data_IF_377034172433
#
_entry.id   IF_377034172433
#
_cell.length_a   1.000
_cell.length_b   1.000
_cell.length_c   1.000
_cell.angle_alpha   90.00
_cell.angle_beta   90.00
_cell.angle_gamma   90.00
#
_symmetry.space_group_name_H-M   'P 1'
#
loop_
_entity.id
_entity.type
_entity.pdbx_description
1 polymer ?
#
# COMPACT_ATOMS: atom_id res chain seq x y z
N UNK A 1 16.06 -21.14 -39.80
CA UNK A 1 14.69 -20.28 -40.09
C UNK A 1 14.82 -19.16 -39.08
N UNK A 2 15.10 -17.81 -40.00
CA UNK A 2 14.97 -16.63 -39.20
C UNK A 2 14.00 -16.28 -38.06
N UNK A 3 14.61 -15.33 -37.07
CA UNK A 3 13.78 -15.13 -36.42
C UNK A 3 12.54 -14.33 -36.65
N UNK A 4 12.73 -13.68 -37.59
CA UNK A 4 11.53 -12.51 -38.53
C UNK A 4 11.02 -13.53 -39.44
N UNK A 5 11.16 -14.47 -40.30
CA UNK A 5 10.24 -15.40 -40.81
C UNK A 5 9.40 -16.02 -40.05
N UNK A 6 9.53 -16.68 -38.40
CA UNK A 6 8.44 -17.01 -37.49
C UNK A 6 7.71 -16.16 -36.97
N UNK A 7 8.35 -14.87 -36.79
CA UNK A 7 7.39 -13.63 -36.18
C UNK A 7 6.20 -13.28 -37.77
N UNK A 8 6.48 -13.54 -39.17
CA UNK A 8 5.60 -13.27 -39.90
C UNK A 8 4.91 -14.63 -40.21
N UNK A 9 5.59 -15.28 -40.20
CA UNK A 9 4.62 -16.92 -40.14
C UNK A 9 3.47 -16.72 -39.11
N UNK A 10 3.82 -17.03 -37.55
CA UNK A 10 2.52 -16.48 -36.65
C UNK A 10 1.64 -15.73 -37.44
N UNK A 11 2.29 -14.36 -37.68
CA UNK A 11 1.17 -13.10 -37.49
C UNK A 11 0.23 -13.17 -39.16
N UNK A 12 0.75 -14.52 -39.46
CA UNK A 12 -0.04 -14.98 -41.01
C UNK A 12 -0.88 -15.95 -40.84
N UNK A 13 -0.82 -17.05 -39.79
CA UNK A 13 -1.60 -18.05 -39.56
C UNK A 13 -2.65 -17.83 -38.74
N UNK A 14 -3.17 -16.95 -38.80
CA UNK A 14 -4.19 -16.07 -37.35
C UNK A 14 -5.19 -16.96 -37.88
N UNK A 15 -5.94 -18.34 -37.41
CA UNK A 15 -6.65 -18.95 -37.35
C UNK A 15 -7.56 -18.57 -36.15
N UNK A 16 -8.74 -17.74 -35.88
CA UNK A 16 -9.28 -17.75 -34.90
C UNK A 16 -10.67 -18.29 -34.49
N UNK A 17 -10.27 -19.69 -34.74
CA UNK A 17 -11.21 -20.58 -34.11
C UNK A 17 -11.30 -21.47 -32.87
N UNK A 18 -9.99 -21.20 -32.57
CA UNK A 18 -9.28 -21.65 -30.85
C UNK A 18 -8.79 -20.71 -30.47
N UNK A 19 -9.65 -19.95 -29.46
CA UNK A 19 -9.30 -18.79 -28.55
C UNK A 19 -7.55 -18.78 -27.77
N UNK A 20 -7.89 -20.07 -27.12
CA UNK A 20 -6.97 -19.92 -26.35
C UNK A 20 -5.44 -20.99 -27.19
N UNK A 21 -5.72 -21.66 -28.55
CA UNK A 21 -4.71 -21.31 -29.52
C UNK A 21 -4.38 -20.04 -29.75
N UNK A 22 -5.35 -19.43 -30.13
CA UNK A 22 -4.79 -18.23 -30.94
C UNK A 22 -3.94 -17.49 -29.78
N UNK A 23 -4.28 -17.23 -28.30
CA UNK A 23 -3.84 -16.37 -27.20
C UNK A 23 -2.58 -17.25 -26.72
N UNK A 24 -2.32 -18.21 -27.19
CA UNK A 24 -0.66 -18.46 -26.32
C UNK A 24 0.20 -18.63 -27.57
N UNK A 25 -0.19 -18.38 -29.14
CA UNK A 25 0.51 -18.01 -30.22
C UNK A 25 0.59 -16.90 -30.30
N UNK A 26 -0.34 -16.15 -30.21
CA UNK A 26 0.15 -14.68 -29.87
C UNK A 26 0.86 -14.19 -28.51
N UNK A 27 1.08 -14.86 -27.39
CA UNK A 27 2.48 -14.84 -26.16
C UNK A 27 3.48 -14.88 -26.88
N UNK A 28 3.78 -16.53 -27.73
CA UNK A 28 4.48 -16.90 -28.24
C UNK A 28 5.31 -15.83 -29.33
N UNK A 29 4.68 -15.42 -30.21
CA UNK A 29 4.80 -14.33 -30.81
C UNK A 29 5.06 -13.33 -30.37
N UNK A 30 4.93 -12.66 -29.32
CA UNK A 30 5.45 -11.61 -28.77
C UNK A 30 7.08 -11.92 -27.58
N UNK A 31 7.00 -13.09 -27.30
CA UNK A 31 8.53 -13.40 -26.92
C UNK A 31 9.28 -13.64 -28.33
N UNK A 32 9.13 -14.08 -29.25
CA UNK A 32 9.89 -13.89 -30.27
C UNK A 32 9.92 -12.66 -31.27
N UNK A 33 9.14 -11.70 -30.82
CA UNK A 33 9.61 -10.35 -31.21
C UNK A 33 10.47 -9.62 -30.30
N UNK A 34 10.57 -10.32 -29.10
CA UNK A 34 11.27 -9.75 -28.05
C UNK A 34 13.31 -10.24 -27.74
N UNK A 35 13.19 -11.85 -28.35
CA UNK A 35 14.43 -12.31 -29.39
C UNK A 35 14.92 -11.68 -29.76
N UNK A 36 14.34 -11.58 -31.15
CA UNK A 36 14.63 -10.41 -32.00
C UNK A 36 15.02 -8.84 -32.10
N UNK A 37 14.37 -8.51 -31.23
CA UNK A 37 14.95 -7.05 -30.38
C UNK A 37 16.24 -7.35 -29.68
N UNK A 38 16.10 -8.51 -28.77
CA UNK A 38 17.25 -8.41 -28.60
C UNK A 38 18.65 -9.22 -29.09
N UNK A 39 18.24 -9.99 -30.39
CA UNK A 39 19.23 -10.16 -31.00
C UNK A 39 19.82 -9.12 -31.93
N UNK A 40 19.08 -7.60 -32.15
CA UNK A 40 19.49 -6.40 -32.89
C UNK A 40 19.96 -5.45 -32.55
N UNK A 41 20.24 -5.56 -30.36
CA UNK A 41 20.20 -4.73 -29.64
C UNK A 41 22.17 -3.80 -29.97
N UNK A 42 23.05 -5.05 -30.60
CA UNK A 42 24.25 -3.64 -31.04
C UNK A 42 24.18 -3.22 -32.07
N UNK A 43 23.01 -3.29 -32.97
CA UNK A 43 22.92 -2.60 -34.09
C UNK A 43 21.45 -2.22 -34.38
N UNK A 44 21.01 -1.45 -33.09
CA UNK A 44 19.43 -0.88 -33.00
C UNK A 44 19.42 0.52 -33.41
N UNK A 45 18.70 0.74 -34.82
CA UNK A 45 18.45 1.53 -36.29
C UNK A 45 17.12 2.06 -35.89
N UNK A 46 16.70 2.79 -35.81
CA UNK A 46 15.53 3.30 -35.82
C UNK A 46 14.63 2.50 -37.20
N UNK A 47 15.28 2.19 -38.02
CA UNK A 47 14.31 1.42 -38.82
C UNK A 47 14.25 0.16 -38.14
N UNK A 48 14.72 -0.98 -37.25
CA UNK A 48 14.56 -1.74 -36.43
C UNK A 48 13.77 -1.89 -35.32
N UNK A 49 13.18 -0.08 -34.54
CA UNK A 49 12.64 0.03 -33.93
C UNK A 49 11.15 0.08 -34.53
N UNK A 50 10.98 0.73 -35.89
CA UNK A 50 9.91 0.97 -36.44
C UNK A 50 9.23 -0.43 -36.44
N UNK A 51 10.30 -1.10 -36.90
CA UNK A 51 9.73 -2.29 -37.58
C UNK A 51 8.99 -3.72 -36.39
N UNK A 52 10.15 -3.23 -35.26
CA UNK A 52 9.03 -4.07 -33.28
C UNK A 52 8.54 -3.51 -33.37
N UNK A 53 8.19 -2.30 -33.67
CA UNK A 53 6.76 -1.57 -33.03
C UNK A 53 5.46 -1.73 -34.14
N UNK A 54 5.95 -2.09 -35.54
CA UNK A 54 4.73 -2.71 -36.44
C UNK A 54 4.14 -4.06 -36.02
N UNK A 55 5.46 -4.95 -36.08
CA UNK A 55 5.13 -6.13 -34.79
C UNK A 55 3.84 -5.96 -33.82
N UNK A 56 4.81 -5.62 -32.72
CA UNK A 56 3.68 -5.25 -31.74
C UNK A 56 2.63 -4.66 -31.92
N UNK A 57 2.25 -3.86 -32.72
CA UNK A 57 0.75 -3.36 -32.94
C UNK A 57 0.09 -4.13 -33.68
N UNK A 58 0.52 -5.57 -34.73
CA UNK A 58 0.14 -5.77 -35.18
C UNK A 58 -0.36 -7.25 -34.29
N UNK A 59 0.05 -7.97 -33.30
CA UNK A 59 -0.08 -8.81 -32.58
C UNK A 59 -1.13 -8.21 -31.69
N UNK A 60 -0.89 -7.13 -31.02
CA UNK A 60 -2.05 -6.47 -30.41
C UNK A 60 -3.15 -5.92 -30.62
N UNK A 61 -3.32 -6.15 -32.01
CA UNK A 61 -4.39 -5.95 -32.75
C UNK A 61 -5.56 -7.33 -33.24
N UNK A 62 -4.59 -8.00 -33.29
CA UNK A 62 -5.30 -9.73 -33.59
C UNK A 62 -5.87 -9.81 -31.72
N UNK A 63 -4.89 -9.77 -30.55
CA UNK A 63 -5.14 -9.85 -29.33
C UNK A 63 -6.85 -9.31 -29.08
N UNK A 64 -6.75 -8.02 -29.37
CA UNK A 64 -7.79 -6.78 -29.20
C UNK A 64 -9.04 -7.07 -29.71
N UNK A 65 -9.04 -7.98 -31.25
CA UNK A 65 -9.96 -8.46 -32.13
C UNK A 65 -10.44 -9.63 -31.74
N UNK A 66 -9.73 -10.29 -31.25
CA UNK A 66 -10.04 -11.93 -30.62
C UNK A 66 -10.94 -11.30 -29.15
N UNK A 67 -10.60 -10.52 -28.44
CA UNK A 67 -11.24 -9.68 -26.85
C UNK A 67 -12.33 -9.22 -27.28
N UNK A 68 -12.65 -8.60 -28.17
CA UNK A 68 -14.18 -7.86 -28.82
C UNK A 68 -15.02 -8.88 -29.01
N UNK A 69 -14.45 -9.56 -30.00
CA UNK A 69 -15.70 -10.64 -30.22
C UNK A 69 -16.06 -11.45 -28.93
N UNK A 70 -15.69 -11.68 -27.92
CA UNK A 70 -16.08 -12.60 -26.79
C UNK A 70 -16.57 -11.08 -25.60
N UNK A 71 -16.71 -10.46 -26.40
CA UNK A 71 -17.75 -9.60 -24.89
C UNK A 71 -19.30 -9.69 -25.00
N UNK A 72 -19.44 -10.32 -25.90
CA UNK A 72 -21.09 -10.73 -26.29
C UNK A 72 -21.58 -12.22 -25.65
N UNK A 73 -20.25 -12.76 -24.89
CA UNK A 73 -20.15 -13.96 -24.09
C UNK A 73 -19.94 -14.03 -22.94
N UNK A 74 -20.78 -13.60 -22.07
CA UNK A 74 -20.61 -13.96 -20.44
C UNK A 74 -21.07 -15.60 -20.15
N UNK A 75 -19.85 -16.01 -19.85
CA UNK A 75 -19.36 -17.64 -19.20
C UNK A 75 -19.06 -17.34 -18.19
N UNK A 76 -19.71 -18.53 -16.64
CA UNK A 76 -19.20 -18.30 -15.68
C UNK A 76 -18.19 -19.70 -15.80
N UNK A 77 -17.29 -19.13 -14.52
CA UNK A 77 -15.63 -20.33 -14.33
C UNK A 77 -15.48 -19.81 -12.93
N UNK A 78 -16.54 -20.71 -11.93
CA UNK A 78 -15.93 -21.52 -10.87
C UNK A 78 -15.21 -22.57 -10.96
N UNK A 79 -13.79 -22.41 -11.31
CA UNK A 79 -12.78 -23.38 -11.26
C UNK A 79 -11.79 -22.81 -11.23
N UNK A 80 -11.11 -21.89 -10.52
CA UNK A 80 -9.99 -21.18 -10.70
C UNK A 80 -8.83 -20.72 -9.13
N UNK A 81 -8.91 -21.72 -8.59
CA UNK A 81 -7.91 -21.47 -7.38
C UNK A 81 -6.57 -22.21 -7.21
N UNK A 82 -6.35 -22.97 -8.06
CA UNK A 82 -4.92 -23.66 -8.96
C UNK A 82 -4.45 -23.04 -9.75
N UNK A 83 -5.35 -22.50 -11.06
CA UNK A 83 -5.38 -21.71 -12.15
C UNK A 83 -4.37 -20.46 -11.97
N UNK A 84 -4.55 -19.50 -10.73
CA UNK A 84 -4.38 -17.91 -10.16
C UNK A 84 -3.43 -18.24 -9.82
N UNK A 85 -2.98 -19.17 -8.63
CA UNK A 85 -1.90 -19.66 -8.22
C UNK A 85 -0.61 -19.60 -9.34
N UNK A 86 -0.84 -20.46 -10.15
CA UNK A 86 0.02 -21.00 -11.34
C UNK A 86 0.10 -19.51 -12.22
N UNK A 87 -1.10 -19.12 -12.98
CA UNK A 87 -1.08 -17.33 -13.29
C UNK A 87 -0.20 -16.33 -12.55
N UNK A 88 -0.46 -16.64 -10.86
CA UNK A 88 0.36 -15.70 -10.17
C UNK A 88 1.82 -15.43 -10.15
N UNK A 89 2.38 -17.02 -10.25
CA UNK A 89 4.01 -17.38 -10.17
C UNK A 89 4.67 -17.05 -11.67
N UNK A 90 3.41 -17.32 -12.59
CA UNK A 90 4.05 -16.74 -14.00
C UNK A 90 4.47 -15.53 -14.11
N UNK A 91 3.33 -14.87 -13.47
CA UNK A 91 3.48 -13.14 -13.68
C UNK A 91 4.51 -12.82 -12.80
N UNK A 92 4.16 -13.49 -11.91
CA UNK A 92 6.08 -13.04 -11.06
C UNK A 92 7.20 -13.56 -11.34
N UNK A 93 7.23 -14.71 -12.05
CA UNK A 93 8.65 -15.02 -13.44
C UNK A 93 8.83 -14.25 -14.12
N UNK A 94 7.60 -13.66 -14.69
CA UNK A 94 7.96 -12.58 -15.90
C UNK A 94 8.26 -11.10 -15.32
N UNK A 95 7.98 -10.77 -14.24
CA UNK A 95 8.63 -9.60 -13.44
C UNK A 95 9.65 -9.50 -12.92
N UNK A 96 10.13 -11.00 -12.80
CA UNK A 96 11.87 -10.87 -12.13
C UNK A 96 12.25 -11.37 -13.61
N UNK A 97 12.07 -11.72 -14.69
CA UNK A 97 13.52 -11.70 -15.50
C UNK A 97 13.20 -10.23 -16.35
N UNK A 98 11.95 -9.38 -16.32
CA UNK A 98 11.66 -8.15 -17.14
C UNK A 98 12.77 -7.58 -15.90
N UNK A 99 12.44 -7.73 -14.80
CA UNK A 99 13.88 -6.77 -13.80
C UNK A 99 15.28 -7.24 -13.66
N UNK A 100 15.75 -8.45 -13.96
CA UNK A 100 16.76 -8.70 -14.89
C UNK A 100 17.19 -8.30 -15.64
N UNK A 101 16.44 -8.25 -17.11
CA UNK A 101 16.74 -7.96 -18.26
C UNK A 101 16.77 -5.79 -18.10
N UNK A 102 16.21 -5.59 -17.07
CA UNK A 102 16.34 -3.92 -16.88
C UNK A 102 17.80 -3.58 -16.03
N UNK A 103 17.86 -4.56 -15.31
CA UNK A 103 19.09 -4.56 -14.93
C UNK A 103 19.83 -4.33 -15.49
N UNK A 104 20.59 -5.65 -16.51
CA UNK A 104 21.54 -6.32 -17.41
C UNK A 104 21.00 -4.80 -18.34
N UNK A 105 19.89 -3.93 -18.99
CA UNK A 105 20.37 -2.42 -19.55
C UNK A 105 20.35 -1.48 -18.49
N UNK A 106 21.06 -1.79 -17.50
CA UNK A 106 20.92 -0.28 -16.63
C UNK A 106 22.62 -0.37 -16.28
N UNK A 107 22.92 -1.73 -16.55
CA UNK A 107 24.63 -2.23 -16.07
C UNK A 107 24.88 -1.86 -17.74
N UNK A 108 24.93 -2.28 -18.48
CA UNK A 108 25.40 -1.91 -20.02
C UNK A 108 25.09 -0.77 -20.02
N UNK A 109 24.29 0.28 -20.03
CA UNK A 109 24.30 1.73 -20.04
C UNK A 109 25.71 2.24 -19.57
N UNK A 110 25.90 1.61 -18.08
CA UNK A 110 27.05 2.45 -16.96
C UNK A 110 28.35 2.01 -17.28
N UNK A 111 28.78 1.02 -18.26
CA UNK A 111 29.77 0.64 -18.88
C UNK A 111 29.45 1.50 -20.38
N UNK A 112 28.62 1.91 -21.15
CA UNK A 112 28.76 2.91 -22.30
C UNK A 112 28.96 4.37 -22.01
N UNK A 113 28.21 4.99 -20.74
CA UNK A 113 28.55 6.13 -20.10
C UNK A 113 30.14 6.10 -19.45
N UNK A 114 30.94 7.05 -20.04
CA UNK A 114 32.13 7.54 -19.59
C UNK A 114 31.43 8.56 -18.53
N UNK A 115 30.97 8.08 -17.70
CA UNK A 115 30.83 9.01 -16.49
C UNK A 115 31.70 9.45 -15.89
N UNK A 116 32.06 10.82 -15.94
CA UNK A 116 33.62 11.22 -14.76
C UNK A 116 32.76 11.12 -13.71
N UNK A 117 34.21 10.43 -12.91
CA UNK A 117 33.98 10.43 -11.39
C UNK A 117 33.31 11.78 -10.95
N UNK A 118 33.55 12.84 -11.56
CA UNK A 118 32.30 14.02 -10.95
C UNK A 118 30.56 14.20 -11.10
N UNK A 119 30.43 12.99 -12.02
CA UNK A 119 28.90 12.58 -12.19
C UNK A 119 28.54 11.70 -11.09
N UNK A 120 29.73 10.58 -11.01
CA UNK A 120 29.20 9.84 -9.51
C UNK A 120 29.60 10.25 -8.52
N UNK A 121 30.62 11.61 -8.59
CA UNK A 121 30.21 11.62 -6.81
C UNK A 121 28.85 12.99 -6.43
N UNK A 122 28.24 13.66 -8.08
CA UNK A 122 27.34 14.28 -7.85
C UNK A 122 26.01 13.59 -7.61
N UNK A 123 26.20 11.98 -8.22
CA UNK A 123 24.83 11.26 -7.93
C UNK A 123 24.87 10.72 -6.58
N UNK A 124 26.20 10.36 -6.12
CA UNK A 124 26.79 9.44 -5.08
C UNK A 124 25.92 10.94 -3.86
N UNK A 125 26.15 12.17 -3.95
CA UNK A 125 25.64 12.79 -3.46
C UNK A 125 24.20 13.25 -3.21
N UNK A 126 23.23 13.50 -4.71
CA UNK A 126 22.28 13.67 -4.55
C UNK A 126 21.38 12.27 -3.83
N UNK A 127 22.56 10.85 -4.31
CA UNK A 127 21.67 10.07 -3.09
C UNK A 127 21.67 10.19 -1.73
N UNK A 128 22.68 10.80 -1.23
CA UNK A 128 22.99 11.05 0.72
C UNK A 128 22.30 12.17 0.74
N UNK A 129 21.81 13.01 0.07
CA UNK A 129 20.90 14.04 0.31
C UNK A 129 19.41 13.45 0.40
N UNK A 130 18.93 12.47 -0.46
CA UNK A 130 17.52 11.78 -0.78
C UNK A 130 17.64 10.88 0.96
N UNK A 131 18.70 10.36 1.17
CA UNK A 131 18.69 9.36 2.57
C UNK A 131 18.43 10.36 3.95
N UNK A 132 19.20 11.29 3.86
CA UNK A 132 18.78 12.52 4.61
C UNK A 132 17.77 13.25 4.78
N UNK A 133 16.43 13.07 3.59
CA UNK A 133 15.52 14.11 4.37
C UNK A 133 15.21 12.99 4.09
N UNK A 134 14.83 11.59 3.72
CA UNK A 134 14.04 10.44 4.36
C UNK A 134 14.13 10.42 5.41
N UNK A 135 15.28 9.90 6.61
CA UNK A 135 15.41 10.11 7.94
C UNK A 135 14.91 11.09 8.57
N UNK A 136 14.86 12.26 7.81
CA UNK A 136 14.05 13.10 8.74
C UNK A 136 12.33 13.16 8.21
N UNK A 137 12.00 12.74 7.66
CA UNK A 137 10.26 12.59 7.52
C UNK A 137 10.14 11.19 8.28
N UNK A 138 10.89 10.16 8.21
CA UNK A 138 11.00 9.10 8.92
C UNK A 138 10.91 9.46 10.74
N UNK A 139 11.43 10.30 11.20
CA UNK A 139 11.85 11.00 12.54
C UNK A 139 10.66 11.40 13.21
N UNK A 140 10.09 12.42 11.77
CA UNK A 140 8.69 13.49 11.79
C UNK A 140 7.49 12.16 11.79
N UNK A 141 7.63 11.38 11.28
CA UNK A 141 6.58 10.66 11.28
C UNK A 141 6.41 9.27 12.81
N UNK A 142 7.78 9.22 13.04
CA UNK A 142 7.42 8.75 14.43
C UNK A 142 7.36 9.69 15.77
N UNK A 143 7.82 11.20 15.42
CA UNK A 143 7.53 11.88 16.45
C UNK A 143 5.75 11.94 16.72
N UNK A 144 4.80 12.11 15.29
CA UNK A 144 4.05 12.06 15.73
C UNK A 144 3.11 10.83 16.11
N UNK A 145 3.56 9.52 16.03
CA UNK A 145 2.78 8.38 16.74
C UNK A 145 3.23 8.47 17.96
N UNK A 146 4.63 8.85 18.52
CA UNK A 146 4.48 8.99 20.30
C UNK A 146 3.81 9.92 20.73
N UNK A 147 3.43 11.27 20.03
CA UNK A 147 2.85 12.05 20.23
C UNK A 147 1.09 12.13 20.63
N UNK A 148 0.95 10.80 19.31
CA UNK A 148 -0.50 10.15 19.51
C UNK A 148 -0.70 9.13 21.03
N UNK A 149 0.63 8.53 20.84
CA UNK A 149 0.72 7.49 22.63
C UNK A 149 0.78 8.18 23.28
N UNK A 150 1.11 9.75 23.64
CA UNK A 150 1.16 10.23 25.11
C UNK A 150 -0.68 11.14 24.93
N UNK A 151 -0.71 11.34 23.76
CA UNK A 151 -2.55 11.62 24.38
C UNK A 151 -3.41 10.47 24.76
N UNK A 152 -3.39 9.35 24.11
CA UNK A 152 -3.38 8.56 24.62
C UNK A 152 -3.77 7.82 26.25
N UNK A 153 -2.30 8.06 26.96
CA UNK A 153 -2.06 7.79 28.20
C UNK A 153 -2.72 8.96 29.26
N UNK A 154 -2.48 10.48 29.03
CA UNK A 154 -3.37 10.88 29.45
C UNK A 154 -5.04 10.81 29.33
N UNK A 155 -5.46 10.58 28.15
CA UNK A 155 -6.68 10.36 27.92
C UNK A 155 -7.52 8.82 29.22
N UNK A 156 -6.42 7.60 28.95
CA UNK A 156 -6.64 6.83 30.22
C UNK A 156 -6.27 7.16 31.37
N UNK A 157 -5.52 8.26 31.80
CA UNK A 157 -5.05 9.02 33.38
C UNK A 157 -6.26 9.22 33.71
N UNK A 158 -7.10 10.51 32.78
CA UNK A 158 -8.21 11.34 33.34
C UNK A 158 -9.09 10.22 33.62
N UNK A 159 -9.57 9.14 32.52
CA UNK A 159 -10.71 8.24 32.56
C UNK A 159 -10.40 7.56 34.44
N UNK A 160 -8.84 6.97 34.64
CA UNK A 160 -8.70 6.60 35.84
C UNK A 160 -9.13 7.62 37.17
N UNK A 161 -8.47 8.33 36.75
CA UNK A 161 -9.12 10.11 38.00
C UNK A 161 -10.49 10.24 38.11
N UNK A 162 -11.29 10.13 36.93
CA UNK A 162 -12.70 10.47 36.65
C UNK A 162 -13.43 9.32 37.93
N UNK A 163 -13.13 7.94 37.39
CA UNK A 163 -13.47 6.79 38.10
C UNK A 163 -13.53 6.69 39.53
N UNK A 164 -12.08 7.02 39.92
CA UNK A 164 -11.88 7.27 41.51
C UNK A 164 -12.95 8.23 41.90
N UNK A 165 -12.71 9.47 41.15
CA UNK A 165 -13.37 10.69 41.75
C UNK A 165 -15.07 10.57 42.11
N UNK A 166 -15.92 9.60 41.30
CA UNK A 166 -16.95 8.91 41.11
C UNK A 166 -17.13 7.78 42.34
N UNK A 167 -15.95 6.75 42.33
CA UNK A 167 -16.25 5.87 43.14
C UNK A 167 -15.58 6.46 44.76
N UNK A 168 -15.38 6.98 45.38
CA UNK A 168 -14.39 7.78 46.39
C UNK A 168 -15.09 9.00 46.83
N UNK A 169 -14.38 10.12 45.94
CA UNK A 169 -14.48 11.20 46.29
C UNK A 169 -16.22 11.72 46.45
N UNK A 170 -16.85 11.24 45.77
CA UNK A 170 -18.10 11.30 45.39
C UNK A 170 -19.08 10.95 46.74
N UNK A 171 -19.35 9.97 47.22
CA UNK A 171 -19.90 9.31 47.85
C UNK A 171 -18.86 9.98 49.59
N UNK A 172 -17.59 9.80 49.71
CA UNK A 172 -17.04 10.67 50.99
C UNK A 172 -17.81 11.85 51.80
N UNK A 173 -17.90 12.80 49.86
CA UNK A 173 -18.22 14.69 49.84
C UNK A 173 -19.69 13.93 50.48
N UNK A 174 -20.45 13.69 50.38
CA UNK A 174 -21.71 12.79 50.56
C UNK A 174 -22.28 12.85 51.79
N UNK A 175 -21.47 11.68 52.10
CA UNK A 175 -21.26 11.20 54.00
C UNK A 175 -20.81 12.21 54.73
N UNK A 176 -19.68 12.93 53.90
CA UNK A 176 -19.44 14.31 54.76
C UNK A 176 -20.24 15.50 55.17
N UNK A 177 -21.03 15.60 53.86
CA UNK A 177 -22.09 16.73 53.78
C UNK A 177 -23.12 15.91 54.84
N UNK A 178 -23.59 14.65 54.45
CA UNK A 178 -24.79 14.44 55.30
C UNK A 178 -24.52 14.25 57.34
N UNK A 179 -23.41 13.93 57.67
CA UNK A 179 -23.13 14.13 58.76
C UNK A 179 -22.62 15.59 59.88
N UNK A 180 -22.16 16.24 58.52
CA UNK A 180 -22.25 17.66 59.16
C UNK A 180 -24.02 18.10 58.84
N UNK A 181 -24.59 18.02 58.13
CA UNK A 181 -25.99 18.95 58.12
C UNK A 181 -26.53 17.73 59.25
N UNK A 182 -26.25 16.60 59.93
CA UNK A 182 -27.34 16.04 60.65
C UNK A 182 -26.48 16.35 62.24
N UNK A 183 -25.22 16.89 62.39
CA UNK A 183 -25.14 17.61 63.54
C UNK A 183 -25.70 18.85 64.03
N UNK A 184 -25.47 19.93 62.98
CA UNK A 184 -26.27 21.21 63.32
C UNK A 184 -27.83 21.05 63.60
N UNK A 185 -28.51 20.27 62.82
CA UNK A 185 -29.90 20.12 63.01
C UNK A 185 -30.06 19.19 64.51
N UNK A 186 -29.26 18.55 64.94
CA UNK A 186 -29.50 18.11 66.52
C UNK A 186 -28.72 19.17 67.27
N UNK A 187 -28.04 19.86 67.45
CA UNK A 187 -27.68 21.44 68.20
C UNK A 187 -28.87 22.29 68.16
N UNK A 188 -29.41 22.93 66.81
CA UNK A 188 -30.75 23.61 66.93
C UNK A 188 -31.87 22.74 67.84
N UNK A 189 -32.23 21.51 67.63
CA UNK A 189 -33.15 20.80 68.45
C UNK A 189 -32.67 21.04 70.08
N UNK A 190 -31.39 21.08 70.51
CA UNK A 190 -31.22 20.86 71.84
C UNK A 190 -31.08 22.35 72.39
N UNK A 191 -31.03 23.68 71.52
CA UNK A 191 -31.40 25.19 71.99
C UNK A 191 -32.35 25.30 72.13
N UNK A 192 -33.65 25.01 71.04
CA UNK A 192 -35.21 24.81 70.93
C UNK A 192 -35.21 24.44 72.65
N UNK A 193 -35.17 23.18 72.68
CA UNK A 193 -35.64 22.30 74.24
C UNK A 193 -35.49 22.92 75.61
N UNK A 194 -33.77 23.93 75.25
CA UNK A 194 -33.52 24.05 76.70
C UNK A 194 -34.18 25.47 76.39
N UNK A 195 -34.39 26.77 75.79
CA UNK A 195 -35.51 27.27 75.81
C UNK A 195 -37.18 27.32 76.51
N UNK A 196 -37.27 26.37 75.78
CA UNK A 196 -38.49 25.91 76.15
C UNK A 196 -38.72 25.36 77.86
N UNK A 197 -37.74 24.68 77.95
CA UNK A 197 -37.73 24.55 80.17
C UNK A 197 -37.38 25.39 80.70
N UNK A 198 -36.79 26.67 80.39
CA UNK A 198 -36.72 27.56 80.78
C UNK A 198 -37.77 28.59 80.87
N UNK A 199 -38.93 28.52 80.06
CA UNK A 199 -39.94 29.04 79.79
C UNK A 199 -41.11 28.51 80.79
N UNK A 200 -41.04 27.09 81.11
CA UNK A 200 -42.38 26.40 81.97
C UNK A 200 -41.86 26.71 83.70
N UNK A 201 -40.44 27.02 84.16
CA UNK A 201 -39.64 27.12 85.13
C UNK A 201 -40.49 28.62 85.88
N UNK A 202 -40.58 29.58 85.17
CA UNK A 202 -41.10 30.99 85.43
C UNK A 202 -42.68 31.14 85.73
#
# INVERSE_FOLDING_TARGET
>A
MDLKEKIMKNLKEVNYENKKKTEDLMKNTLILINQYETSKYSNYTEEVKEEIRNYRQKAKGILNKVKEKNKNTREVDTELEGIEVLKSLNKQLVLADLNQSALEKGTVKLETLNYTNDDILNQINKANKKIVAQKNKEKSEMNKIRWAYKMLLILCFLILLDKFYCRVVRPVVFVYKKVKGTSKGKIDKIQTFSRSAEQEIL
#
